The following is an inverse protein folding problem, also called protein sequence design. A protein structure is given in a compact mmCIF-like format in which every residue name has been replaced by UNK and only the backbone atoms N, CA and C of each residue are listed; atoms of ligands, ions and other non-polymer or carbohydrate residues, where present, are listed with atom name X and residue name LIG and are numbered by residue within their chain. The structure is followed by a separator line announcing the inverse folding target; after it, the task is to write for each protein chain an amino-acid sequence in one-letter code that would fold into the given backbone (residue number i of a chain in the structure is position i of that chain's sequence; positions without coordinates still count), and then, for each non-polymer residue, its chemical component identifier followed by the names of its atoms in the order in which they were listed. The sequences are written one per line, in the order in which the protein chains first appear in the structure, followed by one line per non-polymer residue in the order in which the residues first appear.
data_IF_470440480222
#
_entry.id   IF_470440480222
#
_cell.length_a   1.000
_cell.length_b   1.000
_cell.length_c   1.000
_cell.angle_alpha   90.00
_cell.angle_beta   90.00
_cell.angle_gamma   90.00
#
_symmetry.space_group_name_H-M   'P 1'
#
loop_
_entity.id
_entity.type
_entity.pdbx_description
1 polymer ?
#
# COMPACT_ATOMS: atom_id res chain seq x y z
N UNK A 1 10.38 15.78 -20.37
CA UNK A 1 10.06 16.07 -18.88
C UNK A 1 10.53 17.69 -18.66
N UNK A 2 10.92 18.40 -20.09
CA UNK A 2 11.98 19.81 -19.25
C UNK A 2 11.15 20.79 -19.97
N UNK A 3 9.27 20.73 -18.99
CA UNK A 3 8.41 21.76 -18.68
C UNK A 3 7.73 21.86 -17.45
N UNK A 4 8.89 20.86 -16.79
CA UNK A 4 7.84 20.76 -14.96
C UNK A 4 8.70 21.88 -14.07
N UNK A 5 8.20 22.80 -13.43
CA UNK A 5 8.75 23.52 -12.12
C UNK A 5 8.69 22.61 -10.99
N UNK A 6 10.08 22.89 -10.71
CA UNK A 6 10.39 21.71 -9.20
C UNK A 6 9.10 21.75 -8.16
N UNK A 7 8.33 22.38 -7.84
CA UNK A 7 7.38 21.97 -6.86
C UNK A 7 6.25 21.47 -7.71
N UNK A 8 6.17 21.00 -9.12
CA UNK A 8 5.21 19.80 -9.92
C UNK A 8 6.13 18.62 -9.66
N UNK A 9 7.30 18.54 -10.17
CA UNK A 9 7.95 17.41 -9.55
C UNK A 9 7.86 16.74 -8.20
N UNK A 10 8.06 17.97 -7.38
CA UNK A 10 8.25 17.18 -6.45
C UNK A 10 6.25 17.25 -5.89
N UNK A 11 5.28 17.42 -6.32
CA UNK A 11 3.86 16.54 -6.20
C UNK A 11 3.84 15.63 -6.65
N UNK A 12 4.52 15.30 -7.86
CA UNK A 12 4.47 13.93 -9.03
C UNK A 12 4.88 13.17 -7.65
N UNK A 13 5.95 13.46 -7.80
CA UNK A 13 6.62 12.32 -6.33
C UNK A 13 6.23 12.03 -5.30
N UNK A 14 5.23 13.09 -4.59
CA UNK A 14 4.90 12.78 -3.43
C UNK A 14 3.55 12.34 -3.62
N UNK A 15 2.97 12.24 -4.88
CA UNK A 15 1.75 11.46 -5.32
C UNK A 15 1.93 9.79 -5.49
N UNK A 16 3.05 9.92 -6.09
CA UNK A 16 3.55 8.57 -6.56
C UNK A 16 4.03 7.40 -4.84
N UNK A 17 4.88 8.67 -4.38
CA UNK A 17 5.03 7.73 -2.84
C UNK A 17 3.94 7.36 -2.24
N UNK A 18 2.67 8.22 -2.46
CA UNK A 18 1.46 7.95 -1.44
C UNK A 18 0.70 6.88 -2.41
N UNK A 19 0.36 6.68 -3.65
CA UNK A 19 -0.30 5.79 -4.27
C UNK A 19 0.28 4.47 -4.11
N UNK A 20 2.01 4.57 -4.04
CA UNK A 20 2.97 3.00 -3.81
C UNK A 20 2.56 2.96 -2.34
N UNK A 21 2.32 3.38 -1.86
CA UNK A 21 2.18 2.96 0.03
C UNK A 21 1.05 1.60 -0.16
N UNK A 22 0.12 1.96 -0.98
CA UNK A 22 -1.13 0.82 -0.85
C UNK A 22 -0.53 -0.34 -1.78
N UNK A 23 0.22 -0.09 -3.41
CA UNK A 23 -0.10 -0.85 -4.18
C UNK A 23 1.30 -2.22 -4.21
N UNK A 24 2.54 -0.78 -3.59
CA UNK A 24 3.69 -1.33 -3.34
C UNK A 24 3.66 -2.28 -1.67
N UNK A 25 3.55 -1.82 -0.74
CA UNK A 25 3.35 -2.29 0.48
C UNK A 25 2.05 -3.07 1.15
N UNK A 26 1.09 -1.85 1.68
CA UNK A 26 -0.31 -2.59 2.23
C UNK A 26 -0.98 -3.50 1.98
N UNK A 27 -1.38 -3.63 0.45
CA UNK A 27 -2.27 -4.49 0.04
C UNK A 27 -1.38 -5.95 -0.52
N UNK A 28 -0.35 -6.09 -0.96
CA UNK A 28 0.90 -7.10 -0.41
C UNK A 28 0.50 -7.71 0.69
N UNK A 29 1.35 -6.75 1.67
CA UNK A 29 1.26 -7.29 3.18
C UNK A 29 -0.41 -7.69 3.58
N UNK A 30 -1.24 -7.04 3.28
CA UNK A 30 -2.27 -7.94 3.65
C UNK A 30 -2.93 -9.06 3.27
N UNK A 31 -2.63 -9.36 1.97
CA UNK A 31 -2.84 -10.75 1.12
C UNK A 31 -1.99 -11.52 1.65
N UNK A 32 -0.50 -11.22 1.98
CA UNK A 32 0.59 -11.91 2.92
C UNK A 32 0.13 -12.59 3.93
N UNK A 33 -0.96 -11.57 4.98
CA UNK A 33 -1.23 -12.39 6.11
C UNK A 33 -2.45 -13.15 5.95
N UNK A 34 -3.60 -12.97 5.21
CA UNK A 34 -4.61 -13.63 4.84
C UNK A 34 -3.85 -14.89 4.37
N UNK A 35 -3.28 -15.12 3.16
CA UNK A 35 -2.83 -16.34 2.42
C UNK A 35 -1.38 -16.34 2.66
N UNK A 36 -0.77 -16.16 2.98
CA UNK A 36 1.02 -16.15 3.15
C UNK A 36 1.24 -15.53 1.54
N UNK A 37 2.83 -16.21 1.76
CA UNK A 37 3.48 -15.88 0.18
C UNK A 37 2.73 -15.90 -0.77
N UNK A 38 1.60 -16.79 -1.00
CA UNK A 38 0.98 -17.14 -2.58
C UNK A 38 0.05 -15.79 -2.34
N UNK A 39 -0.33 -15.29 -1.71
CA UNK A 39 -1.53 -14.41 -1.25
C UNK A 39 -0.26 -13.05 -2.17
N UNK A 40 0.39 -12.79 -1.13
CA UNK A 40 1.32 -11.58 -2.06
C UNK A 40 1.29 -11.54 -3.20
N UNK A 41 2.04 -12.74 -3.65
CA UNK A 41 2.64 -12.61 -5.33
C UNK A 41 1.24 -13.05 -5.87
N UNK A 42 0.22 -13.35 -5.33
CA UNK A 42 -1.44 -13.26 -6.81
C UNK A 42 -1.74 -11.83 -6.83
N UNK A 43 -1.96 -11.16 -5.60
CA UNK A 43 -1.65 -9.84 -5.41
C UNK A 43 -0.86 -8.95 -6.68
N UNK A 44 0.52 -9.30 -6.35
CA UNK A 44 1.78 -8.56 -6.91
C UNK A 44 1.12 -8.94 -8.70
N UNK A 45 0.98 -10.09 -8.62
CA UNK A 45 0.67 -10.28 -10.35
C UNK A 45 -0.57 -9.40 -10.60
N UNK A 46 -1.57 -9.50 -10.24
CA UNK A 46 -3.00 -8.37 -10.46
C UNK A 46 -2.40 -7.21 -10.66
N UNK A 47 -2.07 -6.73 -9.51
CA UNK A 47 -1.40 -5.20 -10.32
C UNK A 47 -0.37 -4.42 -10.97
N UNK A 48 0.23 -6.01 -11.47
CA UNK A 48 1.17 -5.77 -12.57
C UNK A 48 0.67 -6.00 -13.54
N UNK A 49 -0.28 -7.10 -13.89
CA UNK A 49 -1.30 -7.14 -14.90
C UNK A 49 -2.27 -5.46 -15.19
N UNK A 50 -2.49 -4.85 -14.09
CA UNK A 50 -3.47 -3.73 -14.31
C UNK A 50 -2.07 -2.50 -14.80
N UNK A 51 -0.73 -2.50 -14.09
CA UNK A 51 0.48 -1.74 -14.66
C UNK A 51 0.65 -1.48 -16.20
N UNK A 52 0.30 -3.24 -16.23
CA UNK A 52 1.08 -3.44 -17.85
C UNK A 52 -0.52 -3.42 -19.12
N UNK A 53 -1.24 -3.85 -18.80
CA UNK A 53 -2.37 -3.99 -19.48
C UNK A 53 -3.81 -3.10 -19.70
N UNK A 54 -3.47 -2.22 -18.70
CA UNK A 54 -4.43 -1.51 -17.86
C UNK A 54 -4.33 0.24 -19.21
N UNK A 55 -2.99 0.57 -19.92
CA UNK A 55 -2.62 1.50 -20.41
C UNK A 55 -3.81 0.93 -21.74
N UNK A 56 -4.79 1.95 -21.97
CA UNK A 56 -5.10 2.50 -23.79
C UNK A 56 -4.51 2.15 -24.38
N UNK A 57 -4.59 1.03 -25.10
CA UNK A 57 -4.60 0.61 -26.56
C UNK A 57 -6.14 0.34 -26.93
N UNK A 58 -5.91 1.00 -27.95
CA UNK A 58 -7.79 0.70 -28.20
C UNK A 58 -8.15 -0.92 -28.91
N UNK A 59 -7.11 -1.77 -28.74
CA UNK A 59 -6.88 -3.13 -29.32
C UNK A 59 -7.30 -3.63 -27.50
N UNK A 60 -7.27 -2.96 -26.41
CA UNK A 60 -7.49 -3.76 -25.29
C UNK A 60 -8.48 -3.14 -24.12
N UNK A 61 -9.63 -2.28 -24.70
CA UNK A 61 -10.33 -1.74 -24.23
C UNK A 61 -11.19 -2.22 -22.72
N UNK A 62 -11.36 -3.55 -23.40
CA UNK A 62 -12.73 -4.14 -22.29
C UNK A 62 -11.70 -4.70 -21.41
N UNK A 63 -10.65 -5.22 -22.07
CA UNK A 63 -9.42 -6.34 -21.04
C UNK A 63 -8.71 -5.79 -20.20
N UNK A 64 -8.43 -4.19 -20.22
CA UNK A 64 -7.97 -3.08 -19.32
C UNK A 64 -8.94 -2.84 -18.39
N UNK A 65 -10.02 -2.57 -18.69
CA UNK A 65 -11.22 -2.23 -17.83
C UNK A 65 -11.62 -3.71 -17.11
N UNK A 66 -11.05 -4.89 -16.79
CA UNK A 66 -11.39 -5.90 -16.70
C UNK A 66 -10.57 -6.07 -15.43
N UNK A 67 -9.14 -5.56 -15.82
CA UNK A 67 -8.42 -5.55 -15.02
C UNK A 67 -8.36 -4.81 -13.98
N UNK A 68 -8.49 -3.15 -14.44
CA UNK A 68 -8.15 -2.05 -13.49
C UNK A 68 -9.56 -2.57 -12.54
N UNK A 69 -10.77 -2.66 -12.82
CA UNK A 69 -11.96 -3.03 -11.75
C UNK A 69 -11.15 -4.36 -10.76
N UNK A 70 -10.77 -4.97 -11.51
CA UNK A 70 -10.07 -5.93 -10.48
C UNK A 70 -9.03 -5.98 -9.67
N UNK A 71 -8.66 -4.99 -9.95
CA UNK A 71 -7.16 -4.18 -9.14
C UNK A 71 -7.81 -2.81 -8.18
N UNK A 72 -9.09 -2.61 -8.59
CA UNK A 72 -9.43 -1.71 -7.58
C UNK A 72 -10.61 -2.45 -6.42
N UNK A 73 -10.53 -4.08 -6.69
CA UNK A 73 -11.66 -5.00 -5.82
C UNK A 73 -10.74 -5.29 -4.95
N UNK A 74 -9.74 -5.48 -5.43
CA UNK A 74 -8.11 -6.28 -4.57
C UNK A 74 -7.97 -5.11 -3.08
N UNK A 75 -7.70 -3.64 -3.93
CA UNK A 75 -7.12 -2.38 -3.37
C UNK A 75 -8.25 -2.11 -2.29
N UNK A 76 -9.40 -2.22 -2.43
CA UNK A 76 -10.34 -1.91 -1.63
C UNK A 76 -10.41 -1.32 -0.03
N UNK A 77 -10.13 -3.10 0.95
CA UNK A 77 -9.97 -2.80 1.97
C UNK A 77 -8.59 -2.52 2.21
N UNK A 78 -7.52 -3.10 1.54
CA UNK A 78 -5.84 -2.32 2.28
C UNK A 78 -5.82 -0.73 2.13
N UNK A 79 -6.32 0.25 0.75
CA UNK A 79 -6.66 1.27 0.83
C UNK A 79 -6.99 2.12 2.05
N UNK A 80 -8.57 1.61 2.09
CA UNK A 80 -9.22 2.51 3.97
C UNK A 80 -8.49 2.24 4.76
N UNK A 81 -7.69 0.98 5.25
CA UNK A 81 -6.96 0.28 6.32
C UNK A 81 -5.74 1.62 6.42
N UNK A 82 -5.24 1.37 5.20
CA UNK A 82 -4.22 2.42 5.15
C UNK A 82 -3.96 4.06 5.22
N UNK A 83 -5.56 4.54 4.02
CA UNK A 83 -5.91 5.46 4.64
C UNK A 83 -6.21 6.18 6.38
N UNK A 84 -6.67 4.98 7.14
CA UNK A 84 -7.10 5.66 8.16
C UNK A 84 -5.73 5.45 9.10
N UNK A 85 -4.72 4.59 9.09
CA UNK A 85 -3.69 4.43 9.43
C UNK A 85 -3.04 5.46 9.55
N UNK A 86 -2.66 6.75 8.28
CA UNK A 86 -1.74 7.55 8.21
C UNK A 86 -1.78 8.69 9.11
N UNK A 87 -3.13 9.02 9.22
CA UNK A 87 -3.57 9.99 9.90
C UNK A 87 -2.81 9.61 11.77
N UNK A 88 -2.78 8.68 12.22
CA UNK A 88 -2.51 8.66 13.69
C UNK A 88 -0.89 8.85 13.78
N UNK A 89 -0.35 7.83 12.53
CA UNK A 89 1.07 7.83 12.51
C UNK A 89 1.93 9.34 12.27
N UNK A 90 1.22 9.87 11.64
CA UNK A 90 1.46 11.46 10.95
C UNK A 90 1.16 12.05 12.56
N UNK A 91 0.35 11.91 13.62
CA UNK A 91 0.52 12.00 15.08
C UNK A 91 2.02 11.84 15.99
N UNK A 92 1.64 10.75 15.31
CA UNK A 92 3.65 10.28 16.67
C UNK A 92 4.79 10.76 15.57
N UNK A 93 4.34 10.69 14.37
CA UNK A 93 5.64 11.85 14.04
C UNK A 93 5.71 13.18 13.97
N UNK A 94 4.70 13.88 14.71
CA UNK A 94 5.05 15.08 14.84
C UNK A 94 4.76 15.96 13.63
N UNK A 95 4.05 15.29 12.34
CA UNK A 95 3.58 16.09 11.74
C UNK A 95 1.77 16.25 12.08
N UNK A 96 0.90 16.62 11.19
CA UNK A 96 -0.41 17.14 11.23
C UNK A 96 -1.38 16.33 11.12
N UNK A 97 -1.28 15.27 12.18
CA UNK A 97 -2.39 14.26 12.10
C UNK A 97 -3.63 14.38 12.26
N UNK A 98 -4.38 15.81 12.80
CA UNK A 98 -5.46 16.06 12.86
C UNK A 98 -6.20 16.47 11.87
N UNK A 99 -5.26 17.37 10.52
CA UNK A 99 -5.65 17.49 9.38
C UNK A 99 -5.48 16.55 8.38
N UNK A 100 -4.78 15.55 8.78
CA UNK A 100 -4.60 14.22 7.93
C UNK A 100 -5.82 13.41 7.53
N UNK A 101 -6.70 13.65 8.94
CA UNK A 101 -7.86 13.00 10.02
C UNK A 101 -9.02 13.78 8.87
N UNK A 102 -8.90 15.09 9.12
CA UNK A 102 -9.70 15.88 8.51
C UNK A 102 -10.05 15.67 7.03
N UNK A 103 -9.13 15.85 6.25
CA UNK A 103 -8.31 16.07 4.94
C UNK A 103 -8.49 14.34 4.40
N UNK A 104 -8.50 13.70 4.79
CA UNK A 104 -9.07 11.99 4.63
C UNK A 104 -10.47 12.54 4.47
N UNK A 105 -11.28 12.53 5.28
CA UNK A 105 -12.70 12.23 5.44
C UNK A 105 -13.08 13.17 4.30
N UNK A 106 -12.79 14.17 4.52
CA UNK A 106 -13.22 15.42 3.44
C UNK A 106 -13.01 15.13 1.90
N UNK A 107 -11.42 14.31 1.33
CA UNK A 107 -11.23 14.41 0.36
C UNK A 107 -11.31 12.94 -0.22
N UNK A 108 -11.43 11.95 0.16
CA UNK A 108 -10.86 10.74 -0.06
C UNK A 108 -12.12 10.15 -1.16
N UNK A 109 -12.82 10.70 -1.58
CA UNK A 109 -13.98 10.61 -3.23
C UNK A 109 -13.60 11.30 -4.37
N UNK A 110 -12.47 12.06 -4.12
CA UNK A 110 -11.94 13.40 -5.12
C UNK A 110 -10.96 12.73 -5.71
N UNK A 111 -11.33 11.49 -6.23
CA UNK A 111 -10.34 10.70 -7.39
C UNK A 111 -11.35 9.56 -8.26
N UNK A 112 -10.58 9.41 -9.63
CA UNK A 112 -11.40 8.30 -10.74
C UNK A 112 -11.02 7.09 -9.94
N UNK A 113 -10.37 6.40 -9.63
CA UNK A 113 -10.19 5.23 -8.82
C UNK A 113 -10.60 5.58 -7.82
N UNK A 114 -11.57 4.42 -6.88
CA UNK A 114 -12.23 4.30 -5.52
C UNK A 114 -11.24 3.90 -4.56
N UNK A 115 -9.76 3.88 -4.51
CA UNK A 115 -8.85 3.53 -3.91
C UNK A 115 -7.89 4.99 -3.57
N UNK A 116 -7.26 5.73 -4.52
CA UNK A 116 -6.01 5.92 -4.41
C UNK A 116 -6.21 7.52 -3.39
N UNK A 117 -7.47 8.32 -3.76
CA UNK A 117 -7.51 8.99 -3.14
C UNK A 117 -7.16 9.28 -1.18
N UNK A 118 -7.99 7.81 -0.59
CA UNK A 118 -7.85 7.57 0.94
C UNK A 118 -6.50 7.86 1.33
N UNK A 119 -5.04 7.11 0.60
CA UNK A 119 -4.00 7.49 1.01
C UNK A 119 -3.43 8.70 0.27
N UNK A 120 -3.48 9.33 -0.69
CA UNK A 120 -3.55 10.63 -1.18
C UNK A 120 -3.59 11.69 -0.29
N UNK A 121 -5.47 11.50 -0.05
CA UNK A 121 -5.70 12.44 0.86
C UNK A 121 -5.22 12.52 2.76
N UNK A 122 -5.06 11.36 3.02
CA UNK A 122 -4.35 11.51 4.22
C UNK A 122 -2.68 12.17 4.01
N UNK A 123 -2.17 11.97 3.25
CA UNK A 123 -0.79 12.43 2.65
C UNK A 123 -0.91 13.66 3.04
N UNK A 124 -1.72 14.43 1.74
CA UNK A 124 -1.79 15.82 1.71
C UNK A 124 -2.37 16.49 2.71
N UNK A 125 -3.35 15.89 3.83
CA UNK A 125 -3.43 16.38 4.93
C UNK A 125 -2.24 16.26 5.90
N UNK A 126 -1.81 15.44 6.54
CA UNK A 126 -0.40 15.23 7.11
C UNK A 126 1.18 16.21 6.73
N UNK A 127 1.03 16.18 5.45
CA UNK A 127 2.14 16.88 5.34
C UNK A 127 1.60 18.98 4.91
N UNK A 128 0.65 18.75 5.34
CA UNK A 128 -0.06 20.43 4.89
C UNK A 128 0.23 20.75 3.69
N UNK A 129 -0.24 20.01 2.14
CA UNK A 129 0.19 20.45 1.28
C UNK A 129 -1.16 19.85 0.66
N UNK A 130 -1.09 20.75 -0.93
CA UNK A 130 -2.17 20.10 -2.34
C UNK A 130 -1.33 19.37 -3.06
N UNK A 131 -2.29 18.33 -3.32
CA UNK A 131 -1.68 17.20 -4.62
C UNK A 131 -3.01 17.06 -5.25
N UNK A 132 -2.98 16.78 -6.57
CA UNK A 132 -4.05 16.65 -8.03
C UNK A 132 -3.21 18.03 -8.53
N UNK A 133 -4.48 18.64 -8.90
CA UNK A 133 -4.16 19.75 -10.06
C UNK A 133 -4.47 19.16 -11.34
N UNK A 134 -3.48 20.11 -12.69
CA UNK A 134 -3.49 20.25 -13.94
C UNK A 134 -2.05 19.08 -13.58
N UNK A 135 -2.02 18.12 -14.44
CA UNK A 135 -0.77 17.58 -15.18
C UNK A 135 -0.52 16.75 -16.41
N UNK A 136 0.24 17.40 -16.84
CA UNK A 136 0.75 17.38 -18.43
C UNK A 136 1.85 15.73 -18.65
N UNK A 137 0.95 15.23 -18.77
CA UNK A 137 1.21 13.61 -19.81
C UNK A 137 1.46 13.51 -21.13
N UNK A 138 2.52 13.23 -21.72
CA UNK A 138 2.94 13.25 -23.08
C UNK A 138 2.22 14.78 -24.21
N UNK A 139 1.94 15.99 -23.51
CA UNK A 139 1.91 16.75 -24.35
C UNK A 139 0.04 16.99 -24.13
N UNK A 140 -0.41 15.64 -23.27
CA UNK A 140 -1.93 16.14 -23.07
C UNK A 140 -2.42 16.69 -21.86
N UNK A 141 -3.14 17.92 -21.14
CA UNK A 141 -3.23 17.86 -20.30
C UNK A 141 -4.29 17.27 -19.09
N UNK A 142 -4.10 16.63 -18.03
CA UNK A 142 -5.20 15.52 -17.42
C UNK A 142 -5.24 16.15 -15.77
N UNK A 143 -6.16 16.57 -15.71
CA UNK A 143 -6.48 17.48 -14.40
C UNK A 143 -7.75 16.58 -13.50
N UNK A 144 -6.62 16.19 -12.87
CA UNK A 144 -7.12 15.70 -11.08
C UNK A 144 -7.98 16.78 -10.55
N UNK A 145 -8.69 16.10 -9.44
CA UNK A 145 -9.07 17.18 -8.74
C UNK A 145 -8.18 17.58 -7.38
N UNK A 146 -8.52 18.25 -6.71
CA UNK A 146 -7.23 18.72 -5.85
C UNK A 146 -7.70 17.91 -4.24
N UNK A 147 -6.64 17.73 -3.72
CA UNK A 147 -6.65 16.81 -2.94
C UNK A 147 -5.77 18.05 -1.54
N UNK A 148 -6.36 17.83 -0.29
CA UNK A 148 -5.75 18.67 0.89
C UNK A 148 -5.41 20.61 0.66
N UNK A 149 -5.21 21.19 1.52
CA UNK A 149 -4.83 22.56 1.41
C UNK A 149 -3.46 22.90 1.42
N UNK A 150 -3.24 23.96 0.23
CA UNK A 150 -2.10 24.64 -0.14
C UNK A 150 -1.25 25.71 0.93
N UNK A 151 -1.48 24.46 2.21
CA UNK A 151 -1.09 25.53 3.11
C UNK A 151 0.86 25.85 3.66
N UNK A 152 1.29 24.77 2.91
CA UNK A 152 2.92 24.66 2.80
C UNK A 152 2.84 24.27 1.52
N UNK A 153 4.04 24.98 0.76
CA UNK A 153 4.60 24.92 -0.88
C UNK A 153 5.36 23.74 -0.63
N UNK A 154 5.08 23.04 -1.67
CA UNK A 154 5.66 21.97 -2.18
C UNK A 154 7.36 21.89 -2.61
N UNK A 155 8.24 21.52 -1.86
CA UNK A 155 9.68 21.97 -1.57
C UNK A 155 10.01 19.99 -1.78
N UNK A 156 11.97 20.13 -1.70
CA UNK A 156 12.44 19.01 -2.09
C UNK A 156 11.91 18.38 -0.51
N UNK A 157 12.17 19.16 0.63
CA UNK A 157 12.19 18.36 2.07
C UNK A 157 10.68 17.52 1.94
N UNK A 158 9.84 18.03 1.26
CA UNK A 158 8.12 17.06 1.41
C UNK A 158 8.26 15.99 0.96
N UNK A 159 8.93 15.67 -0.15
CA UNK A 159 9.36 14.13 -0.53
C UNK A 159 9.78 13.10 0.52
N UNK A 160 11.25 13.85 1.33
CA UNK A 160 11.92 13.36 2.66
C UNK A 160 10.70 12.85 3.57
N UNK A 161 9.55 14.27 3.92
CA UNK A 161 8.54 13.86 4.70
C UNK A 161 7.44 12.94 4.62
N UNK A 162 7.33 12.73 2.97
CA UNK A 162 6.17 11.51 2.42
C UNK A 162 7.20 10.35 2.41
N UNK A 163 8.56 10.08 2.57
CA UNK A 163 9.41 9.02 2.66
C UNK A 163 8.92 8.09 4.12
N UNK A 164 9.14 9.44 4.99
CA UNK A 164 9.28 8.75 6.40
C UNK A 164 7.67 8.70 7.18
N UNK A 165 7.04 9.01 6.36
CA UNK A 165 5.42 8.54 6.56
C UNK A 165 5.14 7.58 5.73
N UNK A 166 5.56 7.18 4.62
CA UNK A 166 5.43 6.03 4.21
C UNK A 166 6.07 4.41 4.62
N UNK A 167 7.47 4.86 5.40
CA UNK A 167 8.23 4.00 5.50
C UNK A 167 7.26 3.96 7.31
N UNK A 168 7.18 4.56 8.25
CA UNK A 168 6.34 4.31 9.27
C UNK A 168 4.66 3.69 9.12
N UNK A 169 4.22 3.98 8.24
CA UNK A 169 2.89 3.44 7.72
C UNK A 169 3.21 1.85 7.64
N UNK A 170 4.14 1.59 6.39
CA UNK A 170 4.56 0.07 6.58
C UNK A 170 4.99 -0.63 7.50
N UNK A 171 5.71 -0.05 8.35
CA UNK A 171 6.52 -0.53 9.36
C UNK A 171 5.43 -0.68 10.75
N UNK A 172 4.15 0.01 10.99
CA UNK A 172 3.11 -0.09 11.72
C UNK A 172 2.06 -1.35 11.53
N UNK A 173 1.83 -0.93 9.61
CA UNK A 173 0.95 -1.87 9.23
C UNK A 173 1.77 -3.35 9.42
N UNK A 174 2.95 -3.72 9.15
CA UNK A 174 3.52 -4.83 9.32
C UNK A 174 3.32 -5.67 10.86
N UNK A 175 3.54 -4.06 11.59
CA UNK A 175 3.93 -4.41 13.19
C UNK A 175 2.14 -5.00 14.18
N UNK A 176 1.01 -4.68 13.10
CA UNK A 176 0.17 -5.22 13.27
C UNK A 176 -0.78 -6.21 13.18
N UNK A 177 -0.54 -6.53 11.63
CA UNK A 177 -0.71 -7.28 10.96
C UNK A 177 -0.03 -8.72 11.60
N UNK A 178 1.59 -8.74 12.21
CA UNK A 178 1.98 -9.95 13.06
C UNK A 178 1.18 -9.84 14.09
N UNK A 179 0.69 -8.83 15.30
CA UNK A 179 -0.03 -9.17 16.43
C UNK A 179 -0.83 -9.55 16.16
N UNK A 180 -1.74 -9.30 15.24
CA UNK A 180 -3.06 -10.13 14.61
C UNK A 180 -2.55 -11.55 14.54
N UNK A 181 -1.93 -11.62 13.46
CA UNK A 181 -1.22 -13.18 13.18
C UNK A 181 -1.32 -13.70 14.70
N UNK A 182 -0.29 -13.16 15.75
CA UNK A 182 0.15 -13.98 17.05
C UNK A 182 -1.34 -14.16 17.95
N UNK A 183 -2.01 -13.34 17.56
CA UNK A 183 -3.20 -13.56 18.87
C UNK A 183 -4.55 -13.96 18.38
N UNK A 184 -4.44 -14.57 16.40
CA UNK A 184 -5.56 -15.28 16.31
C UNK A 184 -5.21 -16.78 15.91
N UNK A 185 -6.57 -17.44 16.65
CA UNK A 185 -5.68 -19.00 16.94
C UNK A 185 -5.43 -19.70 15.27
N UNK A 186 -6.54 -18.96 14.62
CA UNK A 186 -6.74 -19.16 13.07
C UNK A 186 -6.34 -18.68 11.84
N UNK A 187 -4.79 -17.71 12.04
CA UNK A 187 -3.81 -17.61 11.31
C UNK A 187 -2.40 -17.89 11.44
N UNK A 188 -2.01 -19.12 10.84
CA UNK A 188 -0.77 -19.67 11.12
C UNK A 188 -0.46 -20.12 10.19
N UNK A 189 -0.82 -19.42 8.68
CA UNK A 189 -0.19 -19.28 7.18
C UNK A 189 1.19 -18.94 7.71
N UNK A 190 1.76 -17.80 7.82
CA UNK A 190 2.70 -17.15 7.70
C UNK A 190 4.06 -17.75 8.35
N UNK A 191 3.77 -18.48 9.63
CA UNK A 191 4.97 -18.64 10.73
C UNK A 191 4.83 -20.22 10.15
N UNK A 192 3.75 -21.24 9.88
CA UNK A 192 3.97 -22.60 9.44
C UNK A 192 4.85 -22.28 7.74
N UNK A 193 4.22 -21.30 7.07
CA UNK A 193 4.78 -21.66 5.76
C UNK A 193 6.35 -21.33 6.04
N UNK A 194 6.91 -20.46 7.16
CA UNK A 194 8.19 -20.19 7.21
C UNK A 194 9.09 -21.11 7.96
N UNK A 195 8.28 -22.09 9.17
CA UNK A 195 8.60 -22.94 9.50
C UNK A 195 8.87 -24.87 8.44
N UNK A 196 7.91 -24.40 7.80
CA UNK A 196 8.02 -25.47 6.52
C UNK A 196 8.50 -25.73 5.88
N UNK A 197 8.69 -24.10 5.65
CA UNK A 197 10.16 -23.88 4.34
C UNK A 197 11.59 -23.87 5.30
N UNK A 198 11.77 -23.51 6.06
CA UNK A 198 12.86 -23.92 7.15
C UNK A 198 12.86 -25.50 7.21
N UNK A 199 11.93 -26.25 7.46
CA UNK A 199 11.95 -27.60 7.77
C UNK A 199 12.30 -28.59 6.27
N UNK A 200 11.73 -27.74 5.35
CA UNK A 200 12.12 -28.45 4.01
C UNK A 200 13.67 -28.19 3.87
N UNK A 201 14.54 -26.96 4.39
CA UNK A 201 15.49 -26.73 3.79
C UNK A 201 16.65 -27.16 5.01
N UNK A 202 16.39 -27.25 5.75
CA UNK A 202 17.30 -27.59 7.13
C UNK A 202 18.07 -29.19 7.20
N UNK A 203 18.85 -29.50 7.27
CA UNK A 203 19.37 -30.97 7.15
C UNK A 203 18.81 -32.06 8.15
N UNK A 204 18.74 -32.87 7.89
CA UNK A 204 17.61 -33.82 8.49
C UNK A 204 18.27 -34.12 9.88
N UNK A 205 19.50 -33.84 10.46
CA UNK A 205 20.08 -33.76 12.08
C UNK A 205 19.73 -32.38 12.60
N UNK A 206 19.02 -31.11 12.01
CA UNK A 206 19.16 -30.26 12.92
C UNK A 206 17.25 -30.18 13.26
N UNK A 207 16.51 -30.90 12.20
CA UNK A 207 15.15 -31.06 12.93
C UNK A 207 14.39 -31.84 13.89
N UNK A 208 14.81 -32.82 14.60
CA UNK A 208 15.07 -33.41 15.23
C UNK A 208 14.60 -33.02 16.57
N UNK A 209 14.82 -31.67 16.82
CA UNK A 209 14.25 -30.97 18.39
C UNK A 209 13.20 -30.72 17.76
N UNK A 210 12.45 -29.95 16.48
CA UNK A 210 10.88 -29.16 16.89
C UNK A 210 10.08 -29.96 16.45
N UNK A 211 9.80 -31.75 16.47
CA UNK A 211 9.06 -32.67 16.84
C UNK A 211 8.91 -32.56 18.38
N UNK A 212 9.39 -32.05 19.52
CA UNK A 212 9.25 -32.35 20.64
C UNK A 212 8.21 -31.83 21.28
N UNK A 213 7.55 -30.76 20.50
CA UNK A 213 6.32 -29.74 21.20
C UNK A 213 4.99 -30.57 20.94
N UNK A 214 3.91 -30.67 22.47
CA UNK A 214 3.39 -31.29 22.65
C UNK A 214 1.95 -31.31 21.72
N UNK A 215 1.94 -31.18 20.59
CA UNK A 215 0.59 -30.13 20.48
C UNK A 215 0.43 -30.30 18.30
N UNK A 216 1.19 -31.24 18.10
CA UNK A 216 0.87 -31.49 16.78
C UNK A 216 1.28 -32.80 15.99
N UNK A 217 0.80 -33.65 16.24
CA UNK A 217 1.31 -34.93 15.87
C UNK A 217 0.21 -34.94 14.58
N UNK A 218 0.09 -34.29 13.85
CA UNK A 218 -1.15 -34.84 12.78
C UNK A 218 -0.10 -34.41 11.42
N UNK A 219 1.58 -34.55 11.33
CA UNK A 219 2.02 -33.91 10.00
C UNK A 219 2.95 -34.92 9.66
N UNK A 220 3.03 -36.01 10.42
CA UNK A 220 4.34 -37.03 10.33
C UNK A 220 3.59 -38.03 9.74
N UNK A 221 2.62 -38.08 8.69
CA UNK A 221 2.85 -39.42 7.84
C UNK A 221 2.76 -39.21 6.42
N UNK A 222 4.10 -40.10 5.89
CA UNK A 222 4.80 -40.26 4.53
C UNK A 222 4.54 -38.75 3.59
#
# INVERSE_FOLDING_TARGET
TDKLGEAEIVRATVETIAENVVDGITAPLFYAFLFGAPGALAYKAASTLDSMVGYKNEKYKNFGWTSARFDDILNFIPARLTGILIPFIAFFLGFDGRNSWRVFWRDRKKHPSPNSAHVEAAFAGALNVRLGGVSTYSGVPSHKEYLGDANRPLEIDTIRRAQLLMFATSAMFLALGLICSLCSPLFPPVLEGLLTFYCSTANPLQTQWLCLLPSRESFCVV
#
